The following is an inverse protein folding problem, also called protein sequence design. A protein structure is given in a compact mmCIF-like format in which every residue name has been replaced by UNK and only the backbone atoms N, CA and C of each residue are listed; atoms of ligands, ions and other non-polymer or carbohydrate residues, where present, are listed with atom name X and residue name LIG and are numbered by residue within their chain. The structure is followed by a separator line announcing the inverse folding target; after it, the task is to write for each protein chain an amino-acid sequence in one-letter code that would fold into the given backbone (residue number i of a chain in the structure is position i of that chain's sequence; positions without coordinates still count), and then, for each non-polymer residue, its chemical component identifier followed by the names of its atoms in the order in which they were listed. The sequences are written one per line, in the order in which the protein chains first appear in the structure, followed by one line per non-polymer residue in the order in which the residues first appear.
data_IF_968754326328
#
_entry.id   IF_968754326328
#
_cell.length_a   1.000
_cell.length_b   1.000
_cell.length_c   1.000
_cell.angle_alpha   90.00
_cell.angle_beta   90.00
_cell.angle_gamma   90.00
#
_symmetry.space_group_name_H-M   'P 1'
#
loop_
_entity.id
_entity.type
_entity.pdbx_description
1 polymer ?
#
# COMPACT_ATOMS: atom_id res chain seq x y z
N UNK A 1 -10.36 2.14 -22.36
CA UNK A 1 -11.15 1.66 -21.00
C UNK A 1 -10.07 2.47 -19.84
N UNK A 2 -10.66 3.39 -19.00
CA UNK A 2 -10.35 4.23 -18.16
C UNK A 2 -9.70 3.51 -16.63
N UNK A 3 -8.97 3.39 -16.51
CA UNK A 3 -8.44 2.70 -15.48
C UNK A 3 -8.99 2.80 -14.23
N UNK A 4 -9.54 2.45 -13.59
CA UNK A 4 -10.18 2.64 -12.11
C UNK A 4 -9.59 3.26 -10.76
N UNK A 5 -9.54 4.56 -10.70
CA UNK A 5 -9.08 5.39 -9.24
C UNK A 5 -9.06 4.57 -8.11
N UNK A 6 -7.83 4.29 -7.51
CA UNK A 6 -7.41 3.84 -6.60
C UNK A 6 -7.93 4.62 -5.47
N UNK A 7 -8.63 4.59 -4.60
CA UNK A 7 -9.14 4.82 -3.26
C UNK A 7 -9.54 4.56 -2.43
N UNK A 8 -9.34 4.97 -1.11
CA UNK A 8 -9.81 4.74 0.37
C UNK A 8 -11.57 5.37 0.04
N UNK A 9 -11.85 4.44 0.78
CA UNK A 9 -13.24 5.12 1.17
C UNK A 9 -13.24 6.34 1.90
N UNK A 10 -13.85 7.57 2.30
CA UNK A 10 -13.87 8.80 2.81
C UNK A 10 -13.87 8.33 4.25
N UNK A 11 -14.00 7.34 5.01
CA UNK A 11 -14.36 6.54 6.45
C UNK A 11 -12.94 6.63 6.67
N UNK A 12 -12.55 5.27 6.24
CA UNK A 12 -10.81 4.59 6.14
C UNK A 12 -9.97 6.06 5.94
N UNK A 13 -9.97 6.63 5.02
CA UNK A 13 -9.27 8.29 4.75
C UNK A 13 -9.09 8.98 5.90
N UNK A 14 -10.38 9.31 6.35
CA UNK A 14 -10.13 9.94 7.75
C UNK A 14 -9.75 8.99 8.94
N UNK A 15 -9.89 7.86 9.05
CA UNK A 15 -9.11 7.46 10.06
C UNK A 15 -7.62 7.30 10.03
N UNK A 16 -7.41 7.30 8.96
CA UNK A 16 -5.72 7.47 8.45
C UNK A 16 -5.22 8.83 8.87
N UNK A 17 -6.05 9.97 8.47
CA UNK A 17 -5.87 11.15 8.91
C UNK A 17 -5.96 11.20 10.45
N UNK A 18 -6.81 10.75 10.97
CA UNK A 18 -6.83 11.11 12.32
C UNK A 18 -5.69 10.02 13.36
N UNK A 19 -5.67 8.70 12.65
CA UNK A 19 -4.13 8.24 13.27
C UNK A 19 -2.89 8.90 13.29
N UNK A 20 -2.71 9.32 12.04
CA UNK A 20 -1.41 10.12 11.52
C UNK A 20 -1.32 11.39 12.88
N UNK A 21 -2.62 11.73 12.85
CA UNK A 21 -1.79 13.26 13.55
C UNK A 21 -2.36 12.64 15.11
N UNK A 22 -2.53 11.60 15.83
CA UNK A 22 -2.60 11.22 16.92
C UNK A 22 -1.06 10.80 17.20
N UNK A 23 -0.74 9.70 16.50
CA UNK A 23 0.48 8.97 16.34
C UNK A 23 1.58 9.57 15.43
N UNK A 24 2.29 10.92 15.77
CA UNK A 24 3.76 10.93 15.09
C UNK A 24 4.31 10.40 15.57
N UNK A 25 5.22 9.23 14.79
CA UNK A 25 6.65 8.71 15.05
C UNK A 25 7.42 9.33 15.04
N UNK A 26 8.66 9.85 15.80
CA UNK A 26 10.03 10.26 15.99
C UNK A 26 10.71 9.31 15.05
N UNK A 27 10.62 8.57 14.52
CA UNK A 27 10.99 7.54 13.69
C UNK A 27 9.99 6.52 12.50
N UNK A 28 10.95 5.55 11.34
CA UNK A 28 10.21 5.12 10.61
C UNK A 28 9.33 3.87 11.19
N UNK A 29 8.33 3.89 10.71
CA UNK A 29 6.99 2.91 11.43
C UNK A 29 7.44 1.50 10.84
N UNK A 30 8.12 1.18 9.74
CA UNK A 30 9.01 -0.10 9.11
C UNK A 30 9.74 -0.61 10.18
N UNK A 31 10.67 0.44 10.29
CA UNK A 31 11.71 -0.06 10.99
C UNK A 31 11.06 -0.66 12.54
N UNK A 32 10.19 0.01 12.84
CA UNK A 32 9.56 -0.28 14.56
C UNK A 32 8.76 -1.92 14.47
N UNK A 33 8.09 -1.68 12.94
CA UNK A 33 7.49 -3.27 12.98
C UNK A 33 8.51 -4.31 13.01
N UNK A 34 9.67 -4.40 11.77
CA UNK A 34 10.94 -4.94 11.82
C UNK A 34 11.82 -5.64 13.00
N UNK A 35 11.37 -4.35 14.04
CA UNK A 35 11.66 -4.71 15.44
C UNK A 35 10.55 -5.67 16.77
N UNK A 36 9.49 -5.15 16.06
CA UNK A 36 8.74 -5.96 17.07
C UNK A 36 7.47 -6.74 17.17
N UNK A 37 7.25 -7.00 15.36
CA UNK A 37 7.06 -8.20 14.99
C UNK A 37 5.35 -8.18 15.55
N UNK A 38 4.47 -6.51 15.14
CA UNK A 38 3.27 -6.42 16.00
C UNK A 38 2.15 -7.25 15.02
N UNK A 39 0.83 -7.16 15.36
CA UNK A 39 -0.28 -7.74 14.58
C UNK A 39 -0.35 -7.68 13.10
N UNK A 40 0.31 -6.59 12.62
CA UNK A 40 0.41 -6.47 11.50
C UNK A 40 1.66 -7.36 10.25
N UNK A 41 2.29 -8.25 10.96
CA UNK A 41 2.79 -9.20 10.34
C UNK A 41 2.53 -10.23 10.27
N UNK A 42 2.57 -11.39 8.49
CA UNK A 42 1.86 -11.84 8.25
C UNK A 42 3.11 -12.95 7.68
N UNK A 43 3.87 -12.37 7.45
CA UNK A 43 5.44 -13.24 6.95
C UNK A 43 6.82 -13.14 7.19
N UNK A 44 7.25 -13.94 7.20
CA UNK A 44 9.26 -12.83 7.15
C UNK A 44 9.76 -14.15 6.37
N UNK A 45 10.28 -13.40 5.78
CA UNK A 45 11.77 -14.04 4.96
C UNK A 45 13.21 -13.45 5.78
N UNK A 46 14.81 -14.03 5.16
CA UNK A 46 15.59 -13.83 5.57
C UNK A 46 16.16 -11.78 5.49
N UNK A 47 15.25 -11.18 4.55
CA UNK A 47 15.24 -9.97 4.18
C UNK A 47 14.26 -8.89 3.86
N UNK A 48 13.33 -9.43 3.89
CA UNK A 48 11.72 -9.36 3.38
C UNK A 48 10.70 -9.23 5.18
N UNK A 49 9.92 -8.20 5.50
CA UNK A 49 8.52 -8.29 6.13
C UNK A 49 7.22 -8.17 5.08
N UNK A 50 6.65 -9.55 5.75
CA UNK A 50 5.40 -9.41 4.63
C UNK A 50 4.31 -8.67 5.73
N UNK A 51 3.56 -7.43 5.18
CA UNK A 51 2.90 -6.82 6.30
C UNK A 51 1.17 -6.67 6.06
N UNK A 52 0.61 -6.78 6.28
CA UNK A 52 -1.09 -6.36 6.16
C UNK A 52 -1.17 -4.80 6.20
N UNK A 53 -1.40 -4.14 4.89
CA UNK A 53 -1.78 -2.81 5.01
C UNK A 53 -3.14 -2.06 6.25
N UNK A 54 -2.60 -1.32 7.07
CA UNK A 54 -3.83 -0.70 7.82
C UNK A 54 -5.06 -0.08 7.72
N UNK A 55 -4.39 0.25 6.48
CA UNK A 55 -5.07 1.14 5.73
C UNK A 55 -5.04 0.91 4.69
N UNK A 56 -5.56 -0.16 4.00
CA UNK A 56 -5.66 -0.53 2.63
C UNK A 56 -6.62 0.17 1.58
N UNK A 57 -6.70 -0.10 0.71
CA UNK A 57 -7.68 0.46 -0.50
C UNK A 57 -8.91 -0.53 0.09
N UNK A 58 -9.84 0.57 -0.81
CA UNK A 58 -11.27 -0.43 -0.88
C UNK A 58 -11.58 -0.53 -2.22
N UNK A 59 -10.96 -0.26 -3.09
CA UNK A 59 -11.45 -0.25 -4.82
C UNK A 59 -9.87 0.08 -5.31
N UNK A 60 -9.73 -0.78 -6.43
CA UNK A 60 -8.17 -1.10 -7.42
C UNK A 60 -8.87 -1.36 -8.12
N UNK A 61 -8.87 -1.13 -9.67
CA UNK A 61 -9.16 -1.22 -10.75
C UNK A 61 -10.18 -1.41 -11.28
N UNK A 62 -11.57 -0.75 -10.39
CA UNK A 62 -13.06 -0.64 -10.95
C UNK A 62 -13.28 -1.93 -10.28
N UNK A 63 -12.41 -2.85 -9.15
CA UNK A 63 -12.69 -3.92 -8.23
C UNK A 63 -12.79 -3.42 -6.81
N UNK A 64 -13.64 -4.25 -6.33
CA UNK A 64 -13.53 -4.16 -4.87
C UNK A 64 -11.94 -4.82 -4.36
N UNK A 65 -11.56 -4.25 -3.26
CA UNK A 65 -10.06 -5.04 -2.49
C UNK A 65 -10.54 -6.11 -1.55
N UNK A 66 -10.11 -7.27 -1.78
CA UNK A 66 -10.16 -8.34 -0.93
C UNK A 66 -8.91 -8.72 0.16
N UNK A 67 -7.85 -8.33 -0.28
CA UNK A 67 -6.83 -8.09 0.69
C UNK A 67 -5.41 -7.11 -0.16
N UNK A 68 -4.78 -6.65 0.71
CA UNK A 68 -3.75 -5.49 0.64
C UNK A 68 -2.95 -5.84 1.66
N UNK A 69 -1.48 -6.46 0.90
CA UNK A 69 -0.40 -6.58 1.86
C UNK A 69 0.35 -5.54 0.86
N UNK A 70 1.53 -5.51 1.96
CA UNK A 70 2.88 -4.94 1.76
C UNK A 70 4.61 -5.92 1.67
N UNK A 71 5.12 -6.23 1.09
CA UNK A 71 7.09 -6.23 1.68
C UNK A 71 7.22 -4.99 1.57
N UNK A 72 7.95 -5.23 2.72
CA UNK A 72 9.15 -4.15 2.87
C UNK A 72 10.33 -4.57 3.24
N UNK A 73 11.69 -4.46 2.81
CA UNK A 73 12.89 -4.73 3.21
C UNK A 73 13.08 -4.77 4.82
N UNK A 74 13.46 -5.93 5.34
CA UNK A 74 14.06 -5.33 6.94
C UNK A 74 15.09 -4.14 7.17
N UNK A 75 15.78 -4.29 6.56
CA UNK A 75 16.83 -2.84 6.54
C UNK A 75 16.21 -1.56 5.79
N UNK A 76 16.59 -0.72 6.24
CA UNK A 76 15.71 0.71 5.59
C UNK A 76 16.47 1.03 4.81
N UNK A 77 15.88 1.09 3.52
CA UNK A 77 16.46 1.91 2.24
C UNK A 77 15.29 2.10 1.70
N UNK A 78 15.19 3.53 0.70
CA UNK A 78 14.51 4.25 0.08
C UNK A 78 14.35 4.35 -0.83
N UNK A 79 14.83 3.09 -1.63
CA UNK A 79 15.13 3.05 -3.30
C UNK A 79 15.09 1.30 -3.65
N UNK A 80 14.85 0.46 -4.52
CA UNK A 80 15.20 -0.74 -4.65
C UNK A 80 16.49 -0.69 -5.08
N UNK A 81 16.68 0.50 -5.87
CA UNK A 81 18.38 0.45 -6.38
C UNK A 81 19.21 0.32 -5.29
N UNK A 82 18.72 0.69 -3.98
CA UNK A 82 20.04 0.96 -3.05
C UNK A 82 19.98 -0.53 -2.18
N UNK A 83 19.63 -2.34 -2.92
CA UNK A 83 19.37 -2.90 -1.83
C UNK A 83 21.12 -3.89 -2.53
N UNK A 84 21.24 -4.69 -1.35
CA UNK A 84 21.99 -5.83 -1.85
C UNK A 84 21.57 -6.93 -2.64
N UNK A 85 22.67 -7.71 -3.74
CA UNK A 85 22.12 -8.60 -4.79
C UNK A 85 21.11 -9.79 -4.01
N UNK A 86 21.74 -10.07 -2.61
CA UNK A 86 20.95 -10.98 -1.84
C UNK A 86 19.35 -10.42 -1.28
N UNK A 87 19.42 -8.80 -0.89
CA UNK A 87 18.10 -8.50 -0.64
C UNK A 87 17.37 -8.23 -2.00
N UNK A 88 18.05 -8.02 -3.21
CA UNK A 88 17.25 -8.03 -4.49
C UNK A 88 16.41 -9.25 -5.03
N UNK A 89 17.36 -10.53 -4.94
CA UNK A 89 16.70 -11.59 -5.06
C UNK A 89 15.73 -12.41 -3.85
N UNK A 90 15.61 -11.99 -3.00
CA UNK A 90 14.82 -12.13 -1.45
C UNK A 90 13.73 -11.52 -1.61
N UNK A 91 13.68 -10.05 -2.36
CA UNK A 91 12.63 -9.33 -2.80
C UNK A 91 11.85 -9.25 -4.11
N UNK A 92 12.93 -10.09 -4.69
CA UNK A 92 12.28 -10.53 -6.17
C UNK A 92 11.20 -11.92 -6.07
N UNK A 93 12.30 -12.29 -5.55
CA UNK A 93 11.10 -14.05 -5.29
C UNK A 93 9.29 -14.27 -4.41
N UNK A 94 9.69 -12.93 -3.31
CA UNK A 94 8.08 -12.23 -2.80
C UNK A 94 7.31 -11.63 -3.52
N UNK A 95 7.72 -10.80 -5.33
CA UNK A 95 7.49 -10.20 -6.34
C UNK A 95 6.73 -11.48 -6.91
N UNK A 96 7.64 -12.15 -7.19
CA UNK A 96 7.39 -13.47 -8.08
C UNK A 96 5.97 -14.48 -7.18
N UNK A 97 6.52 -15.01 -6.19
CA UNK A 97 5.18 -15.16 -5.42
C UNK A 97 4.19 -14.62 -5.25
N UNK A 98 3.89 -13.50 -4.93
CA UNK A 98 2.72 -12.89 -4.49
C UNK A 98 1.61 -12.65 -6.24
N UNK A 99 2.14 -12.45 -7.07
CA UNK A 99 2.03 -12.15 -8.35
C UNK A 99 1.68 -13.63 -9.00
N UNK A 100 2.08 -14.50 -8.89
CA UNK A 100 1.42 -16.01 -8.82
C UNK A 100 0.12 -16.65 -7.88
N UNK A 101 0.50 -15.58 -6.74
CA UNK A 101 -0.80 -15.96 -5.95
C UNK A 101 -2.17 -15.13 -6.40
N UNK A 102 -2.35 -13.90 -7.41
CA UNK A 102 -3.32 -13.59 -7.85
C UNK A 102 -3.04 -12.04 -7.41
N UNK A 103 -2.03 -11.14 -7.17
CA UNK A 103 -1.91 -10.14 -6.50
C UNK A 103 -1.45 -9.20 -7.36
N UNK A 104 -2.13 -7.82 -7.87
CA UNK A 104 -1.50 -7.08 -8.62
C UNK A 104 -0.19 -5.92 -7.61
N UNK A 105 0.88 -5.94 -8.68
CA UNK A 105 2.18 -5.17 -7.58
C UNK A 105 1.96 -3.64 -8.24
N UNK A 106 2.17 -2.69 -7.32
CA UNK A 106 2.18 -1.53 -7.13
C UNK A 106 3.15 -0.97 -6.35
N UNK A 107 3.94 0.21 -6.64
CA UNK A 107 4.81 0.49 -6.07
C UNK A 107 5.58 2.32 -6.15
N UNK A 108 5.16 3.19 -5.40
CA UNK A 108 5.16 4.66 -5.80
C UNK A 108 6.95 4.94 -6.20
N UNK A 109 6.86 5.86 -7.25
CA UNK A 109 8.11 5.80 -7.52
C UNK A 109 8.99 7.03 -5.72
N UNK A 110 10.45 6.83 -5.88
CA UNK A 110 10.93 7.75 -4.62
C UNK A 110 10.85 8.90 -4.48
N UNK A 111 10.71 9.28 -4.98
CA UNK A 111 10.22 11.05 -5.05
C UNK A 111 8.82 11.55 -5.21
N UNK A 112 7.85 10.68 -5.53
CA UNK A 112 6.76 10.77 -5.50
C UNK A 112 6.80 11.63 -3.73
N UNK A 113 5.45 12.78 -4.26
CA UNK A 113 4.84 13.72 -3.15
C UNK A 113 3.62 12.55 -2.20
N UNK A 114 3.32 12.05 -3.43
CA UNK A 114 2.37 11.05 -2.46
C UNK A 114 2.47 9.46 -1.86
N UNK A 115 3.78 9.55 -1.82
CA UNK A 115 4.20 8.39 -0.90
C UNK A 115 5.00 8.50 0.39
N UNK A 116 3.60 8.25 1.61
CA UNK A 116 3.41 8.14 2.61
C UNK A 116 4.50 8.15 3.94
N UNK A 117 5.31 6.48 3.48
CA UNK A 117 6.74 6.37 3.60
C UNK A 117 8.13 6.10 3.01
N UNK A 118 9.12 7.08 3.51
CA UNK A 118 10.67 7.22 2.63
C UNK A 118 10.65 5.44 2.50
N UNK A 119 10.90 4.51 3.30
CA UNK A 119 11.40 3.12 3.58
C UNK A 119 10.48 2.67 2.29
N UNK A 120 11.20 2.05 1.75
CA UNK A 120 11.34 0.84 0.00
C UNK A 120 9.74 0.32 0.80
N UNK A 121 8.41 -0.38 -0.13
CA UNK A 121 7.39 -0.93 0.03
C UNK A 121 6.87 -1.23 -1.18
N UNK A 122 6.31 -2.57 -1.68
CA UNK A 122 5.60 -2.60 -2.71
C UNK A 122 4.28 -2.84 -1.76
N UNK A 123 3.20 -2.76 -2.64
CA UNK A 123 1.92 -2.97 -2.21
C UNK A 123 1.22 -4.21 -3.62
N UNK A 124 0.98 -5.00 -2.48
CA UNK A 124 0.35 -6.37 -2.85
C UNK A 124 -1.03 -6.33 -2.85
N UNK A 125 -2.27 -6.17 -4.21
CA UNK A 125 -3.52 -6.20 -3.84
C UNK A 125 -4.59 -7.08 -4.58
N UNK A 126 -5.27 -7.70 -4.22
CA UNK A 126 -5.98 -9.01 -4.59
C UNK A 126 -7.23 -7.99 -4.52
N UNK A 127 -7.86 -8.54 -5.88
CA UNK A 127 -9.41 -7.94 -5.94
C UNK A 127 -10.54 -9.03 -5.93
N UNK A 128 -11.88 -8.31 -5.57
CA UNK A 128 -13.10 -9.39 -5.79
C UNK A 128 -13.23 -10.03 -7.08
N UNK A 129 -12.66 -9.71 -7.93
CA UNK A 129 -13.18 -9.86 -9.26
C UNK A 129 -14.42 -9.32 -9.78
N UNK A 130 -14.56 -8.52 -8.85
CA UNK A 130 -15.93 -7.78 -9.09
C UNK A 130 -16.67 -6.41 -9.72
N UNK A 131 -16.23 -6.42 -11.06
CA UNK A 131 -16.45 -5.04 -12.01
C UNK A 131 -17.51 -4.38 -11.28
N UNK A 132 -17.62 -2.83 -11.02
CA UNK A 132 -17.99 -1.85 -10.54
C UNK A 132 -18.55 -1.38 -11.83
N UNK A 133 -20.09 -1.51 -11.88
CA UNK A 133 -21.13 -0.67 -13.12
C UNK A 133 -20.99 0.05 -13.64
N UNK A 134 -20.80 1.50 -12.18
CA UNK A 134 -21.16 2.67 -12.09
C UNK A 134 -19.87 2.99 -10.91
N UNK A 135 -19.16 4.02 -11.04
CA UNK A 135 -18.95 4.69 -9.67
C UNK A 135 -18.66 6.13 -9.84
N UNK A 136 -18.87 7.01 -8.87
CA UNK A 136 -19.14 8.45 -9.11
C UNK A 136 -18.26 8.94 -7.75
N UNK A 137 -16.94 9.82 -8.17
CA UNK A 137 -16.33 10.24 -7.77
C UNK A 137 -16.36 11.67 -7.52
N UNK A 138 -16.19 12.66 -6.67
CA UNK A 138 -16.60 13.78 -6.29
C UNK A 138 -15.11 14.71 -5.59
N UNK A 139 -14.36 15.45 -6.10
CA UNK A 139 -13.16 15.80 -5.19
C UNK A 139 -13.33 16.70 -4.30
N UNK A 140 -14.73 17.79 -5.08
CA UNK A 140 -15.52 19.18 -4.23
C UNK A 140 -16.50 19.21 -5.41
N UNK A 141 -17.50 19.28 -4.99
CA UNK A 141 -18.90 19.66 -5.99
C UNK A 141 -18.87 21.61 -6.01
N UNK A 142 -18.47 21.75 -7.34
CA UNK A 142 -19.06 23.00 -7.53
C UNK A 142 -20.20 22.92 -7.80
N UNK A 143 -21.07 22.63 -7.27
CA UNK A 143 -22.31 22.91 -7.72
C UNK A 143 -23.32 23.95 -7.22
N UNK A 144 -23.05 24.54 -8.37
CA UNK A 144 -23.87 26.14 -7.53
C UNK A 144 -25.19 25.99 -8.64
N UNK A 145 -26.11 26.23 -8.61
CA UNK A 145 -27.83 25.69 -9.21
C UNK A 145 -28.54 27.46 -8.73
N UNK A 146 -28.22 28.17 -9.76
CA UNK A 146 -28.81 29.59 -9.52
C UNK A 146 -30.79 29.16 -9.97
N UNK A 147 -31.33 30.12 -9.59
CA UNK A 147 -32.86 30.30 -10.74
C UNK A 147 -32.70 30.73 -11.61
#
# INVERSE_FOLDING_TARGET
MMAGSMFRSRTKEKEYIDHRKKHKSDGCDFCQLVKHHIDQVVGETAHCLIIKNRFGYNFWDGCGVDDHLMVIPKRHVDSLANLSDEEKIDYMNQIAKFENDGYSIYARAQGSKTRSMAHQHTHFIKVDGKAKKMMIYLNKPHIVITR
#
